data_IF_873676420730
#
_entry.id   IF_873676420730
#
_cell.length_a   1.000
_cell.length_b   1.000
_cell.length_c   1.000
_cell.angle_alpha   90.00
_cell.angle_beta   90.00
_cell.angle_gamma   90.00
#
_symmetry.space_group_name_H-M   'P 1'
#
loop_
_entity.id
_entity.type
_entity.pdbx_description
1 polymer ?
#
# COMPACT_ATOMS: atom_id res chain seq x y z
N UNK A 1 39.44 31.68 73.65
CA UNK A 1 39.35 31.95 74.45
C UNK A 1 37.57 31.51 74.54
N UNK A 2 37.44 31.22 75.60
CA UNK A 2 36.04 30.52 76.15
C UNK A 2 35.05 31.04 75.97
N UNK A 3 33.89 30.81 75.85
CA UNK A 3 31.99 30.79 76.39
C UNK A 3 31.06 30.31 76.01
N UNK A 4 30.73 28.70 76.75
CA UNK A 4 29.49 28.81 77.70
C UNK A 4 28.38 28.55 76.27
N UNK A 5 27.97 27.54 76.11
CA UNK A 5 26.59 26.87 76.72
C UNK A 5 25.51 27.43 77.27
N UNK A 6 24.08 27.25 76.91
CA UNK A 6 22.97 26.53 77.14
C UNK A 6 21.73 26.49 76.18
N UNK A 7 21.68 25.18 76.12
CA UNK A 7 20.34 24.25 76.18
C UNK A 7 19.18 24.95 75.54
N UNK A 8 18.05 24.67 74.66
CA UNK A 8 16.74 24.61 74.84
C UNK A 8 15.80 25.24 73.66
N UNK A 9 14.94 24.10 73.11
CA UNK A 9 13.48 24.67 72.25
C UNK A 9 13.31 24.02 71.45
N UNK A 10 12.57 22.80 71.54
CA UNK A 10 11.43 22.41 70.57
C UNK A 10 10.70 23.38 69.38
N UNK A 11 10.64 22.88 68.27
CA UNK A 11 8.82 22.47 67.68
C UNK A 11 9.32 21.90 66.59
N UNK A 12 8.09 20.80 66.47
CA UNK A 12 8.05 19.70 65.51
C UNK A 12 7.34 20.60 64.68
N UNK A 13 7.38 20.48 63.51
CA UNK A 13 6.41 20.62 62.20
C UNK A 13 6.63 19.59 61.04
N UNK A 14 5.43 18.81 60.92
CA UNK A 14 5.63 17.84 59.79
C UNK A 14 4.54 18.73 59.08
N UNK A 15 4.57 19.11 57.80
CA UNK A 15 3.73 19.20 56.76
C UNK A 15 4.12 18.83 55.60
N UNK A 16 3.25 17.66 55.28
CA UNK A 16 3.29 16.85 53.41
C UNK A 16 3.39 17.93 52.59
N UNK A 17 4.42 17.62 51.46
CA UNK A 17 4.17 17.49 50.06
C UNK A 17 3.73 17.15 49.57
N UNK A 18 2.20 17.67 49.41
CA UNK A 18 0.99 16.61 48.43
C UNK A 18 1.50 17.17 47.04
N UNK A 19 1.82 15.85 46.39
CA UNK A 19 1.60 15.79 45.03
C UNK A 19 1.10 15.69 44.38
N UNK A 20 0.30 17.27 43.72
CA UNK A 20 -0.39 17.47 43.07
C UNK A 20 -0.43 17.25 41.61
N UNK A 21 -0.37 15.83 40.92
CA UNK A 21 -0.23 14.70 39.56
C UNK A 21 -1.42 15.29 39.11
N UNK A 22 -0.99 16.70 38.03
CA UNK A 22 -2.37 17.53 36.96
C UNK A 22 -2.02 16.37 35.88
N UNK A 23 -3.18 15.94 35.59
CA UNK A 23 -3.07 15.38 34.23
C UNK A 23 -3.22 16.43 33.36
N UNK A 24 -1.64 17.01 32.76
CA UNK A 24 -1.85 17.58 31.55
C UNK A 24 -2.80 17.13 30.35
N UNK A 25 -4.11 17.05 30.11
CA UNK A 25 -4.60 17.04 28.92
C UNK A 25 -4.09 18.01 27.72
N UNK A 26 -3.40 16.94 27.34
CA UNK A 26 -2.46 18.01 25.92
C UNK A 26 -3.18 18.02 24.96
N UNK A 27 -3.57 19.37 25.24
CA UNK A 27 -4.15 20.41 24.25
C UNK A 27 -3.61 20.19 22.99
N UNK A 28 -5.02 19.64 21.92
CA UNK A 28 -4.69 19.47 20.43
C UNK A 28 -3.58 20.61 20.18
N UNK A 29 -2.14 20.90 19.70
CA UNK A 29 -1.45 21.47 19.10
C UNK A 29 -2.16 22.10 17.82
N UNK A 30 -2.60 23.15 18.17
CA UNK A 30 -3.01 23.92 16.44
C UNK A 30 -2.39 23.90 15.57
N UNK A 31 -2.95 23.02 14.41
CA UNK A 31 -2.31 22.72 13.27
C UNK A 31 -1.81 24.45 13.16
N UNK A 32 -0.57 24.28 12.21
CA UNK A 32 0.42 25.66 12.57
C UNK A 32 -0.45 26.11 11.60
N UNK A 33 -0.57 27.81 11.42
CA UNK A 33 -0.86 28.35 10.21
C UNK A 33 -0.38 28.25 8.89
N UNK A 34 -0.89 27.56 8.10
CA UNK A 34 -0.37 27.25 6.73
C UNK A 34 -0.30 28.57 5.69
N UNK A 35 0.86 28.35 5.63
CA UNK A 35 1.80 29.12 4.66
C UNK A 35 0.93 29.31 3.14
N UNK A 36 1.56 30.86 2.60
CA UNK A 36 0.45 31.10 1.10
C UNK A 36 0.23 29.78 0.31
N UNK A 37 1.71 29.72 0.11
CA UNK A 37 2.21 28.24 -0.57
C UNK A 37 1.43 26.87 -0.39
N UNK A 38 1.12 26.68 0.58
CA UNK A 38 0.32 25.59 1.63
C UNK A 38 -1.18 25.64 1.62
N UNK A 39 -1.81 26.63 1.82
CA UNK A 39 -3.00 27.22 1.40
C UNK A 39 -3.23 27.38 0.23
N UNK A 40 -2.57 27.17 -0.97
CA UNK A 40 -2.61 27.55 -2.63
C UNK A 40 -2.85 25.96 -2.97
N UNK A 41 -2.43 25.15 -2.74
CA UNK A 41 -1.66 23.91 -2.53
C UNK A 41 -2.81 22.98 -1.81
N UNK A 42 -3.49 23.48 -0.97
CA UNK A 42 -4.62 22.59 -0.18
C UNK A 42 -5.72 23.21 -1.00
N UNK A 43 -6.29 24.40 -1.43
CA UNK A 43 -7.12 25.35 -1.86
C UNK A 43 -7.60 24.36 -2.86
N UNK A 44 -6.38 24.31 -4.38
CA UNK A 44 -6.12 23.72 -5.23
C UNK A 44 -6.87 22.92 -5.87
N UNK A 45 -6.94 21.73 -4.33
CA UNK A 45 -7.44 20.42 -4.34
C UNK A 45 -9.19 20.01 -4.04
N UNK A 46 -9.56 19.58 -5.36
CA UNK A 46 -11.17 19.48 -5.54
C UNK A 46 -11.76 18.37 -5.00
N UNK A 47 -12.61 18.10 -4.28
CA UNK A 47 -13.18 16.62 -4.13
C UNK A 47 -14.27 16.45 -5.18
N UNK A 48 -14.79 16.81 -5.67
CA UNK A 48 -15.36 16.91 -7.02
C UNK A 48 -14.44 16.43 -8.23
N UNK A 49 -13.56 16.97 -8.52
CA UNK A 49 -12.54 16.85 -9.28
C UNK A 49 -11.94 15.25 -9.39
N UNK A 50 -11.70 14.96 -8.16
CA UNK A 50 -11.01 13.44 -7.49
C UNK A 50 -12.11 12.79 -7.72
N UNK A 51 -13.15 12.59 -7.27
CA UNK A 51 -14.26 11.81 -7.56
C UNK A 51 -14.58 11.77 -9.15
N UNK A 52 -14.43 12.96 -9.85
CA UNK A 52 -14.72 12.96 -11.86
C UNK A 52 -13.52 12.13 -11.76
N UNK A 53 -12.47 12.46 -11.74
CA UNK A 53 -11.11 12.02 -12.12
C UNK A 53 -10.97 10.10 -11.82
N UNK A 54 -11.64 9.87 -10.78
CA UNK A 54 -11.69 8.80 -10.09
C UNK A 54 -12.59 7.45 -10.75
N UNK A 55 -14.08 8.06 -10.90
CA UNK A 55 -15.47 7.82 -11.70
C UNK A 55 -14.57 7.38 -13.34
N UNK A 56 -13.96 8.13 -13.95
CA UNK A 56 -13.21 8.26 -15.38
C UNK A 56 -12.49 7.20 -15.69
N UNK A 57 -11.24 6.94 -14.23
CA UNK A 57 -9.97 5.97 -14.96
C UNK A 57 -10.81 4.92 -13.95
N UNK A 58 -11.51 4.31 -13.45
CA UNK A 58 -12.47 3.07 -13.43
C UNK A 58 -13.24 2.47 -13.15
N UNK A 59 -14.10 3.46 -14.60
CA UNK A 59 -14.88 2.74 -15.22
C UNK A 59 -15.04 1.97 -16.28
N UNK A 60 -13.19 1.60 -16.80
CA UNK A 60 -12.91 0.68 -18.11
C UNK A 60 -11.92 -0.31 -17.71
N UNK A 61 -11.79 -0.81 -18.26
CA UNK A 61 -10.56 -1.82 -17.98
C UNK A 61 -9.47 -1.35 -18.48
N UNK A 62 -8.17 -1.26 -17.83
CA UNK A 62 -6.85 -0.42 -18.00
C UNK A 62 -6.17 -1.40 -17.54
N UNK A 63 -5.73 -2.79 -17.94
CA UNK A 63 -4.80 -3.25 -17.90
C UNK A 63 -3.50 -2.53 -18.73
N UNK A 64 -2.38 -3.38 -18.37
CA UNK A 64 -1.12 -2.18 -19.56
C UNK A 64 -1.54 -3.21 -21.01
N UNK A 65 -1.38 -1.99 -21.95
CA UNK A 65 -1.43 -2.37 -23.44
C UNK A 65 -3.11 -2.00 -24.08
N UNK A 66 -3.97 -2.05 -22.86
CA UNK A 66 -5.22 -1.66 -23.45
C UNK A 66 -5.61 -0.39 -23.13
N UNK A 67 -6.95 0.04 -23.55
CA UNK A 67 -7.74 1.42 -23.33
C UNK A 67 -6.14 2.56 -23.51
N UNK A 68 -5.79 2.85 -24.91
CA UNK A 68 -5.30 3.91 -24.90
C UNK A 68 -6.19 5.27 -25.00
N UNK A 69 -7.44 5.67 -25.04
CA UNK A 69 -8.32 6.38 -24.78
C UNK A 69 -7.93 7.34 -23.22
N UNK A 70 -8.13 6.28 -22.46
CA UNK A 70 -7.46 7.10 -20.76
C UNK A 70 -5.91 7.41 -20.51
N UNK A 71 -5.10 6.87 -21.58
CA UNK A 71 -3.68 7.22 -21.74
C UNK A 71 -3.56 8.92 -22.48
N UNK A 72 -4.32 8.95 -23.62
CA UNK A 72 -4.83 10.18 -23.96
C UNK A 72 -5.33 11.18 -23.43
N UNK A 73 -6.65 11.23 -23.34
CA UNK A 73 -7.29 12.02 -22.00
C UNK A 73 -6.35 12.48 -20.61
N UNK A 74 -5.41 11.85 -20.08
CA UNK A 74 -4.13 11.86 -19.37
C UNK A 74 -3.81 13.31 -19.61
N UNK A 75 -2.71 12.87 -21.44
CA UNK A 75 -1.76 13.72 -21.93
C UNK A 75 -2.88 14.98 -22.13
N UNK A 76 -3.70 15.28 -22.54
CA UNK A 76 -5.05 16.15 -23.38
C UNK A 76 -5.14 17.24 -21.94
N UNK A 77 -5.62 16.98 -20.72
CA UNK A 77 -5.63 17.21 -19.34
C UNK A 77 -4.12 18.21 -19.24
N UNK A 78 -2.94 17.16 -19.60
CA UNK A 78 -1.87 17.91 -18.95
C UNK A 78 -1.65 18.75 -19.82
N UNK A 79 -1.50 18.78 -21.26
CA UNK A 79 -1.72 19.88 -22.67
C UNK A 79 -2.41 21.22 -22.04
N UNK A 80 -3.61 20.81 -21.55
CA UNK A 80 -4.67 22.06 -21.18
C UNK A 80 -4.21 22.84 -19.48
N UNK A 81 -3.46 21.78 -19.09
CA UNK A 81 -3.11 22.59 -17.53
C UNK A 81 -1.42 23.45 -17.99
N UNK A 82 -1.01 23.05 -19.31
CA UNK A 82 0.34 24.14 -19.74
C UNK A 82 0.98 23.04 -19.80
N UNK A 83 1.14 21.78 -19.68
CA UNK A 83 2.34 20.95 -19.74
C UNK A 83 2.85 20.53 -21.08
N UNK A 84 4.02 20.22 -21.40
CA UNK A 84 4.29 19.47 -22.79
C UNK A 84 4.03 17.91 -22.52
N UNK A 85 2.77 17.49 -22.90
CA UNK A 85 2.77 16.14 -23.14
C UNK A 85 2.81 15.02 -24.37
N UNK A 86 3.13 13.97 -24.58
CA UNK A 86 2.33 13.41 -25.53
C UNK A 86 2.62 12.10 -25.38
N UNK A 87 2.17 10.97 -26.04
CA UNK A 87 1.80 8.94 -25.93
C UNK A 87 3.43 9.11 -26.35
N UNK A 88 3.85 7.84 -25.56
CA UNK A 88 4.80 7.15 -26.22
C UNK A 88 4.62 5.76 -26.10
N UNK A 89 4.53 4.69 -27.67
CA UNK A 89 3.98 3.62 -27.82
C UNK A 89 5.26 2.49 -27.59
N UNK A 90 5.28 1.92 -26.70
CA UNK A 90 6.51 0.66 -26.95
C UNK A 90 5.81 -0.57 -27.18
N UNK A 91 6.32 -1.51 -27.90
CA UNK A 91 5.84 -2.79 -28.51
C UNK A 91 5.98 -3.74 -27.63
N UNK A 92 4.32 -4.06 -27.27
CA UNK A 92 4.39 -5.07 -26.00
C UNK A 92 3.55 -6.31 -26.51
N UNK A 93 3.69 -7.55 -26.48
CA UNK A 93 2.84 -8.48 -26.66
C UNK A 93 2.19 -9.37 -25.26
N UNK A 94 1.19 -9.55 -25.00
CA UNK A 94 0.25 -10.44 -23.70
C UNK A 94 -1.29 -10.78 -24.54
N UNK A 95 -0.63 -11.78 -24.74
CA UNK A 95 -1.90 -12.66 -25.39
C UNK A 95 -2.44 -13.93 -24.98
N UNK A 96 -3.27 -14.37 -24.48
CA UNK A 96 -3.87 -15.46 -24.46
C UNK A 96 -4.78 -16.48 -25.31
N UNK A 97 -4.41 -17.49 -25.62
CA UNK A 97 -4.86 -18.80 -26.45
C UNK A 97 -6.10 -18.71 -26.53
N UNK A 98 -7.12 -19.17 -27.27
CA UNK A 98 -8.59 -19.97 -26.91
C UNK A 98 -8.68 -20.68 -27.38
N UNK A 99 -9.00 -20.95 -25.99
CA UNK A 99 -9.39 -22.49 -25.75
C UNK A 99 -10.82 -23.00 -26.40
N UNK A 100 -11.53 -24.16 -26.88
CA UNK A 100 -12.31 -24.60 -27.37
C UNK A 100 -13.37 -24.80 -26.28
N UNK A 101 -12.72 -25.68 -24.95
CA UNK A 101 -13.00 -26.36 -23.98
C UNK A 101 -13.58 -24.88 -22.47
N UNK A 102 -13.06 -23.82 -23.04
CA UNK A 102 -13.23 -23.00 -22.23
C UNK A 102 -13.91 -21.65 -22.93
N UNK A 103 -14.85 -21.56 -23.51
CA UNK A 103 -16.05 -20.38 -23.54
C UNK A 103 -15.85 -19.11 -23.50
N UNK A 104 -15.42 -19.02 -22.18
CA UNK A 104 -14.76 -17.72 -21.87
C UNK A 104 -13.62 -17.06 -21.86
N UNK A 105 -12.66 -17.95 -22.34
CA UNK A 105 -11.24 -17.66 -23.27
C UNK A 105 -11.83 -16.76 -24.46
N UNK A 106 -13.01 -16.99 -25.14
CA UNK A 106 -13.42 -16.51 -26.67
C UNK A 106 -14.08 -14.47 -26.20
N UNK A 107 -14.36 -14.30 -25.26
CA UNK A 107 -15.01 -12.72 -24.73
C UNK A 107 -14.00 -11.86 -25.06
N UNK A 108 -14.84 -11.05 -25.55
CA UNK A 108 -13.88 -9.82 -26.11
C UNK A 108 -12.98 -8.46 -24.69
N UNK A 109 -13.78 -8.61 -24.31
CA UNK A 109 -13.75 -7.85 -23.24
C UNK A 109 -12.54 -8.49 -21.48
N UNK A 110 -12.55 -9.82 -22.11
CA UNK A 110 -12.11 -10.29 -20.71
C UNK A 110 -10.71 -10.44 -20.62
N UNK A 111 -10.31 -10.29 -19.40
CA UNK A 111 -8.94 -10.09 -18.39
C UNK A 111 -8.85 -11.65 -17.82
N UNK A 112 -7.90 -12.22 -18.82
CA UNK A 112 -7.72 -13.68 -18.45
C UNK A 112 -6.88 -13.21 -16.56
N UNK A 113 -7.21 -14.16 -15.44
CA UNK A 113 -6.60 -14.31 -14.68
C UNK A 113 -4.99 -14.99 -14.59
N UNK A 114 -3.83 -14.47 -15.12
CA UNK A 114 -2.36 -15.27 -15.30
C UNK A 114 -1.34 -14.45 -14.29
N UNK A 115 -0.45 -15.45 -14.04
CA UNK A 115 0.99 -14.70 -13.40
C UNK A 115 1.62 -14.44 -14.25
N UNK A 116 1.40 -13.14 -14.00
CA UNK A 116 2.71 -12.47 -14.99
C UNK A 116 4.47 -12.70 -14.88
N UNK A 117 5.09 -12.72 -16.00
CA UNK A 117 6.36 -13.83 -16.59
C UNK A 117 6.39 -15.29 -16.13
N UNK A 118 5.09 -15.89 -15.66
CA UNK A 118 5.48 -17.00 -15.90
C UNK A 118 5.75 -17.53 -17.58
N UNK A 119 6.86 -18.74 -17.10
CA UNK A 119 6.70 -19.57 -18.04
C UNK A 119 6.04 -19.87 -19.12
N UNK A 120 6.03 -19.88 -20.80
CA UNK A 120 4.83 -21.01 -21.31
C UNK A 120 5.11 -22.13 -21.45
N UNK A 121 4.11 -23.30 -21.40
CA UNK A 121 4.09 -24.91 -21.46
C UNK A 121 2.95 -25.07 -21.18
N UNK A 122 2.90 -26.35 -21.28
CA UNK A 122 1.94 -27.51 -20.40
C UNK A 122 2.30 -28.59 -20.10
N UNK A 123 1.63 -28.98 -18.96
CA UNK A 123 2.53 -29.93 -17.74
C UNK A 123 1.61 -30.36 -17.13
N UNK A 124 1.31 -31.74 -16.90
CA UNK A 124 0.64 -32.96 -16.57
C UNK A 124 1.93 -33.36 -15.44
N UNK A 125 1.48 -34.01 -14.14
CA UNK A 125 2.15 -34.10 -13.09
C UNK A 125 1.39 -34.33 -11.96
N UNK A 126 1.66 -34.71 -10.99
CA UNK A 126 1.05 -35.46 -9.65
C UNK A 126 1.56 -33.83 -8.83
N UNK A 127 0.46 -33.74 -8.49
CA UNK A 127 0.48 -31.98 -7.49
C UNK A 127 0.62 -32.51 -5.85
N UNK A 128 1.09 -31.56 -5.06
CA UNK A 128 1.58 -31.33 -3.68
C UNK A 128 1.17 -30.26 -3.10
N UNK A 129 0.77 -30.17 -1.98
CA UNK A 129 0.11 -28.63 -1.37
C UNK A 129 1.37 -28.60 -0.68
N UNK A 130 1.66 -26.74 -0.93
CA UNK A 130 2.58 -26.69 -0.22
C UNK A 130 2.58 -25.28 0.85
N UNK A 131 1.52 -25.06 1.19
CA UNK A 131 1.03 -23.54 2.36
C UNK A 131 1.31 -23.01 1.26
N UNK A 132 2.00 -21.73 2.18
CA UNK A 132 2.23 -20.20 1.38
C UNK A 132 3.04 -20.27 0.18
N UNK A 133 3.79 -21.42 -0.08
CA UNK A 133 4.97 -21.57 -1.10
C UNK A 133 6.41 -20.66 -0.69
N UNK A 134 6.36 -20.89 0.36
CA UNK A 134 7.99 -20.47 1.44
C UNK A 134 8.93 -21.71 1.00
N UNK A 135 10.12 -21.06 1.81
CA UNK A 135 11.23 -21.98 2.11
C UNK A 135 10.61 -23.40 2.86
N UNK A 136 10.39 -22.66 4.18
CA UNK A 136 10.03 -23.95 5.51
C UNK A 136 9.54 -24.62 4.72
N UNK A 137 8.26 -24.11 4.13
CA UNK A 137 7.22 -24.96 3.78
C UNK A 137 7.38 -26.62 2.58
N UNK A 138 8.49 -26.31 1.96
CA UNK A 138 9.20 -27.11 0.88
C UNK A 138 10.35 -28.03 2.02
N UNK A 139 10.84 -27.07 2.88
CA UNK A 139 11.49 -27.56 3.94
C UNK A 139 10.73 -28.95 4.42
N UNK A 140 10.06 -28.63 5.44
CA UNK A 140 8.98 -29.59 5.85
C UNK A 140 8.90 -30.20 5.54
N UNK A 141 8.39 -30.44 3.90
CA UNK A 141 7.79 -31.36 3.12
C UNK A 141 8.84 -32.50 2.62
N UNK A 142 10.35 -32.18 2.59
CA UNK A 142 11.43 -32.64 2.67
C UNK A 142 11.16 -33.85 3.77
N UNK A 143 11.52 -32.99 4.91
CA UNK A 143 11.52 -33.73 6.23
C UNK A 143 10.51 -34.68 6.55
N UNK A 144 8.97 -34.28 5.86
CA UNK A 144 8.00 -35.68 5.58
C UNK A 144 8.79 -36.68 4.42
N UNK A 145 10.07 -36.38 4.24
CA UNK A 145 9.63 -37.60 3.16
C UNK A 145 9.26 -37.17 1.66
N UNK A 146 8.31 -36.23 1.49
CA UNK A 146 7.71 -36.03 0.39
C UNK A 146 8.80 -35.68 -0.81
N UNK A 147 8.55 -36.65 -1.95
CA UNK A 147 9.27 -36.10 -3.51
C UNK A 147 8.70 -35.15 -3.66
N UNK A 148 9.62 -33.67 -4.38
CA UNK A 148 9.19 -32.32 -5.07
C UNK A 148 9.58 -32.73 -6.38
N UNK A 149 10.17 -33.19 -6.56
CA UNK A 149 10.78 -33.05 -8.32
C UNK A 149 9.99 -33.46 -9.26
N UNK A 150 9.78 -32.81 -10.09
CA UNK A 150 8.30 -33.13 -10.98
C UNK A 150 7.09 -33.36 -10.78
N UNK A 151 6.66 -32.46 -9.58
CA UNK A 151 5.47 -32.46 -8.95
C UNK A 151 4.83 -30.84 -9.37
N UNK A 152 3.61 -30.64 -9.08
CA UNK A 152 2.42 -29.34 -9.25
C UNK A 152 2.97 -29.14 -8.11
N UNK A 153 3.55 -28.08 -7.66
CA UNK A 153 3.14 -27.15 -6.46
C UNK A 153 2.44 -26.74 -6.60
N UNK A 154 0.94 -27.04 -5.34
CA UNK A 154 -0.39 -26.45 -5.19
C UNK A 154 -0.29 -25.39 -3.82
N UNK A 155 -0.23 -24.14 -3.57
CA UNK A 155 -0.29 -22.55 -2.72
C UNK A 155 -1.16 -21.99 -2.99
#
# INVERSE_FOLDING_TARGET
>A
MASHLLKLGTALLVLGVSASSSTVHSKRQASPELTDNERLLTNSISNSSISQYSFYYTQGLHLAGTNQSQAQYTADLWAEAGFDSRLDRLPTRAEEAVLKEDPVTGFPNRVPTFHAYSASGSVEAEYVYVGIGQLPDFERLLELGVELKGKIALS
#
